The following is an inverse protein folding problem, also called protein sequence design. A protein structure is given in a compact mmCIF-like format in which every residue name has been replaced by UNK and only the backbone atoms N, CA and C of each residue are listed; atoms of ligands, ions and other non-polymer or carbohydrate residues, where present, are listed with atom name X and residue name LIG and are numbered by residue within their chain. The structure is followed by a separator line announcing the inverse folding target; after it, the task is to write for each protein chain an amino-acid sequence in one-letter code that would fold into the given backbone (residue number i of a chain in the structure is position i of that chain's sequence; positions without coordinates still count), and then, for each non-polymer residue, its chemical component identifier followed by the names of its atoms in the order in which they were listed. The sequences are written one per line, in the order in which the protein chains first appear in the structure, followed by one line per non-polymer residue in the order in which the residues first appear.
data_IF_191393753651
#
_entry.id   IF_191393753651
#
_cell.length_a   1.000
_cell.length_b   1.000
_cell.length_c   1.000
_cell.angle_alpha   90.00
_cell.angle_beta   90.00
_cell.angle_gamma   90.00
#
_symmetry.space_group_name_H-M   'P 1'
#
loop_
_entity.id
_entity.type
_entity.pdbx_description
1 polymer ?
#
# COMPACT_ATOMS: atom_id res chain seq x y z
N UNK A 1 -1.79 -9.41 -19.78
CA UNK A 1 -1.27 -9.79 -18.07
C UNK A 1 -0.07 -10.33 -18.08
N UNK A 2 1.13 -9.63 -17.49
CA UNK A 2 2.33 -9.59 -17.35
C UNK A 2 2.58 -10.49 -15.70
N UNK A 3 2.93 -11.36 -15.48
CA UNK A 3 2.88 -12.26 -14.47
C UNK A 3 4.06 -11.29 -13.53
N UNK A 4 4.28 -11.24 -12.36
CA UNK A 4 5.20 -10.54 -11.70
C UNK A 4 6.34 -12.12 -11.76
N UNK A 5 7.15 -11.41 -12.35
CA UNK A 5 8.77 -12.04 -12.08
C UNK A 5 9.22 -11.73 -10.59
N UNK A 6 10.02 -12.36 -10.52
CA UNK A 6 10.99 -11.95 -9.04
C UNK A 6 12.19 -11.70 -9.78
N UNK A 7 12.62 -10.44 -9.12
CA UNK A 7 14.10 -10.22 -9.22
C UNK A 7 15.27 -11.59 -8.18
N UNK A 8 16.10 -12.24 -8.93
CA UNK A 8 16.54 -13.31 -8.59
C UNK A 8 17.76 -12.49 -7.07
N UNK A 9 17.52 -11.64 -6.31
CA UNK A 9 18.46 -11.46 -5.48
C UNK A 9 18.98 -12.44 -4.88
N UNK A 10 20.48 -13.22 -5.33
CA UNK A 10 21.18 -14.06 -4.08
C UNK A 10 21.63 -13.51 -3.16
N UNK A 11 20.87 -14.09 -1.50
CA UNK A 11 21.32 -14.27 -0.36
C UNK A 11 20.55 -14.97 0.61
N UNK A 12 21.00 -16.31 0.76
CA UNK A 12 20.69 -16.48 2.08
C UNK A 12 19.10 -17.91 1.62
N UNK A 13 20.06 -19.19 2.30
CA UNK A 13 18.85 -20.26 1.46
C UNK A 13 17.55 -20.34 2.43
N UNK A 14 16.72 -20.16 2.18
CA UNK A 14 15.45 -19.81 1.94
C UNK A 14 14.38 -20.31 1.50
N UNK A 15 13.95 -20.76 0.74
CA UNK A 15 12.11 -20.63 -0.32
C UNK A 15 11.43 -20.10 0.95
N UNK A 16 10.55 -18.97 0.14
CA UNK A 16 9.24 -18.75 0.36
C UNK A 16 8.31 -20.03 0.53
N UNK A 17 7.57 -19.52 1.47
CA UNK A 17 6.34 -21.09 1.66
C UNK A 17 5.58 -20.53 0.61
N UNK A 18 4.70 -21.54 -0.17
CA UNK A 18 3.36 -21.16 -0.42
C UNK A 18 2.26 -20.72 -0.21
N UNK A 19 2.03 -20.20 1.18
CA UNK A 19 1.46 -19.24 1.70
C UNK A 19 2.19 -17.80 1.80
N UNK A 20 3.32 -17.60 1.50
CA UNK A 20 3.84 -16.59 1.49
C UNK A 20 4.00 -15.72 -0.01
N UNK A 21 4.73 -16.68 -0.86
CA UNK A 21 4.46 -16.87 -2.23
C UNK A 21 2.82 -16.27 -2.37
N UNK A 22 2.00 -16.93 -2.36
CA UNK A 22 0.32 -16.62 -2.90
C UNK A 22 -0.04 -15.17 -2.63
N UNK A 23 0.06 -14.48 -1.01
CA UNK A 23 0.02 -13.74 -0.31
C UNK A 23 0.60 -12.47 -0.72
N UNK A 24 2.04 -12.93 -1.27
CA UNK A 24 2.89 -11.54 -1.88
C UNK A 24 1.92 -11.24 -3.85
N UNK A 25 1.97 -12.32 -4.31
CA UNK A 25 1.00 -11.90 -5.17
C UNK A 25 0.02 -11.48 -5.34
N UNK A 26 -0.93 -12.38 -4.02
CA UNK A 26 -2.22 -11.01 -3.80
C UNK A 26 -1.59 -9.75 -3.83
N UNK A 27 -0.79 -9.06 -2.75
CA UNK A 27 -0.32 -7.92 -2.74
C UNK A 27 -0.23 -7.15 -3.70
N UNK A 28 0.43 -7.86 -4.60
CA UNK A 28 1.24 -7.00 -5.87
C UNK A 28 -0.22 -7.03 -7.32
N UNK A 29 -0.92 -7.98 -7.05
CA UNK A 29 -1.84 -8.34 -8.52
C UNK A 29 -3.18 -7.51 -7.84
N UNK A 30 -3.78 -7.13 -6.61
CA UNK A 30 -4.60 -7.03 -5.96
C UNK A 30 -4.78 -5.90 -4.67
N UNK A 31 -3.84 -5.51 -4.36
CA UNK A 31 -3.47 -4.94 -3.54
C UNK A 31 -2.71 -3.12 -4.00
N UNK A 32 -1.74 -3.17 -4.57
CA UNK A 32 -0.91 -2.58 -5.12
C UNK A 32 -1.98 -1.71 -6.09
N UNK A 33 -2.68 -2.17 -7.09
CA UNK A 33 -3.46 -1.23 -8.29
C UNK A 33 -4.44 -0.33 -7.58
N UNK A 34 -4.63 -0.69 -6.66
CA UNK A 34 -6.00 -0.21 -5.26
C UNK A 34 -5.28 1.53 -4.87
N UNK A 35 -3.62 1.39 -4.98
CA UNK A 35 -2.84 2.25 -4.21
C UNK A 35 -3.19 3.41 -5.11
N UNK A 36 -2.81 3.44 -5.88
CA UNK A 36 -3.10 4.89 -6.94
C UNK A 36 -4.02 5.75 -6.54
N UNK A 37 -5.21 5.14 -6.66
CA UNK A 37 -6.51 5.67 -6.71
C UNK A 37 -7.09 6.47 -5.14
N UNK A 38 -6.93 5.75 -4.56
CA UNK A 38 -6.45 5.74 -2.69
C UNK A 38 -5.74 6.99 -2.53
N UNK A 39 -4.93 7.50 -3.26
CA UNK A 39 -3.66 8.62 -2.81
C UNK A 39 -3.77 9.66 -3.65
N UNK A 40 -4.44 9.58 -5.02
CA UNK A 40 -4.76 10.47 -5.32
C UNK A 40 -6.20 10.95 -5.84
N UNK A 41 -7.31 10.48 -4.64
CA UNK A 41 -8.50 10.23 -4.70
C UNK A 41 -9.42 11.84 -4.91
N UNK A 42 -8.10 12.48 -4.48
CA UNK A 42 -8.66 14.31 -3.90
C UNK A 42 -7.36 15.09 -4.33
N UNK A 43 -7.77 16.41 -4.52
CA UNK A 43 -6.41 17.59 -5.46
C UNK A 43 -5.51 17.69 -4.31
N UNK A 44 -6.15 17.44 -3.18
CA UNK A 44 -5.29 18.08 -1.82
C UNK A 44 -4.31 17.22 -1.11
N UNK A 45 -4.83 15.74 -1.57
CA UNK A 45 -4.09 14.55 -1.12
C UNK A 45 -2.44 14.56 -2.33
N UNK A 46 -3.59 15.04 -3.28
CA UNK A 46 -1.86 14.57 -4.69
C UNK A 46 -0.70 16.41 -4.18
N UNK A 47 -1.72 17.47 -4.13
CA UNK A 47 -0.81 17.96 -3.61
C UNK A 47 0.23 17.88 -2.41
N UNK A 48 -0.46 17.39 -1.55
CA UNK A 48 0.82 17.39 -0.46
C UNK A 48 1.44 16.20 -0.72
N UNK A 49 1.47 15.25 -1.49
CA UNK A 49 2.19 14.28 -1.96
C UNK A 49 3.17 14.78 -2.69
N UNK A 50 2.97 15.77 -3.93
CA UNK A 50 3.59 16.57 -4.39
C UNK A 50 4.79 17.49 -3.59
N UNK A 51 4.21 17.85 -2.47
CA UNK A 51 4.91 19.00 -1.96
C UNK A 51 5.82 18.66 -1.12
N UNK A 52 5.31 16.85 -0.65
CA UNK A 52 6.84 16.22 -0.16
C UNK A 52 8.03 15.68 -1.33
N UNK A 53 7.60 15.46 -2.15
CA UNK A 53 8.38 14.68 -3.18
C UNK A 53 9.15 15.96 -3.68
N UNK A 54 8.47 17.41 -3.74
CA UNK A 54 9.33 18.42 -4.35
C UNK A 54 10.27 18.78 -3.41
N UNK A 55 9.90 18.49 -1.65
CA UNK A 55 10.67 18.66 -0.71
C UNK A 55 12.20 17.90 -0.91
N UNK A 56 12.10 16.61 -0.77
CA UNK A 56 13.11 15.65 -1.19
C UNK A 56 13.92 15.96 -2.47
N UNK A 57 13.75 16.92 -3.41
CA UNK A 57 14.60 16.91 -4.24
C UNK A 57 15.12 18.48 -4.76
N UNK A 58 16.53 18.33 -4.93
CA UNK A 58 17.69 19.42 -5.53
C UNK A 58 16.93 20.19 -6.66
N UNK A 59 15.54 20.79 -6.73
CA UNK A 59 14.93 21.67 -8.06
C UNK A 59 14.91 23.02 -7.75
N UNK A 60 15.66 23.89 -8.60
CA UNK A 60 15.73 25.17 -8.49
C UNK A 60 14.39 25.76 -8.31
N UNK A 61 14.08 26.85 -7.92
CA UNK A 61 12.47 27.71 -7.50
C UNK A 61 11.77 27.91 -8.71
N UNK A 62 12.39 27.85 -9.90
CA UNK A 62 11.54 27.29 -10.95
C UNK A 62 10.75 26.94 -11.40
N UNK A 63 11.99 25.36 -11.35
CA UNK A 63 11.10 23.94 -11.25
C UNK A 63 10.44 23.91 -10.14
N UNK A 64 10.34 24.10 -8.62
CA UNK A 64 9.71 23.76 -8.01
C UNK A 64 8.28 24.51 -8.65
N UNK A 65 8.21 25.86 -8.88
CA UNK A 65 6.99 26.56 -9.15
C UNK A 65 6.20 26.06 -10.28
N UNK A 66 6.82 25.30 -11.28
CA UNK A 66 6.43 24.65 -12.72
C UNK A 66 6.26 22.89 -12.21
N UNK A 67 6.64 22.94 -11.19
CA UNK A 67 6.22 21.25 -10.66
C UNK A 67 4.52 21.63 -9.68
N UNK A 68 4.59 22.61 -8.94
CA UNK A 68 3.51 22.90 -7.76
C UNK A 68 2.73 23.26 -8.73
N UNK A 69 2.75 24.12 -9.81
CA UNK A 69 1.37 24.74 -11.15
C UNK A 69 0.69 23.22 -11.74
N UNK A 70 1.98 22.79 -12.61
CA UNK A 70 1.24 21.64 -13.54
C UNK A 70 1.04 20.22 -12.86
N UNK A 71 1.80 20.04 -11.99
CA UNK A 71 1.33 18.73 -11.25
C UNK A 71 -0.05 18.46 -11.03
N UNK A 72 -1.05 20.04 -10.34
CA UNK A 72 -2.46 19.49 -10.04
C UNK A 72 -2.88 19.26 -11.31
N UNK A 73 -2.31 19.95 -12.19
CA UNK A 73 -3.52 20.54 -13.22
C UNK A 73 -3.63 18.82 -14.13
N UNK A 74 -2.62 18.17 -14.04
CA UNK A 74 -1.83 17.00 -14.76
C UNK A 74 -2.92 15.92 -14.18
N UNK A 75 -2.46 15.97 -12.66
CA UNK A 75 -2.83 14.92 -11.85
C UNK A 75 -4.77 15.08 -11.69
N UNK A 76 -5.22 16.40 -12.07
CA UNK A 76 -6.64 16.58 -12.00
C UNK A 76 -7.22 15.85 -13.48
N UNK A 77 -6.40 15.85 -14.43
CA UNK A 77 -6.81 15.25 -15.41
C UNK A 77 -6.38 13.69 -15.55
N UNK A 78 -5.27 13.40 -15.31
CA UNK A 78 -5.07 11.80 -14.87
C UNK A 78 -6.15 11.38 -14.10
N UNK A 79 -6.76 11.93 -13.17
CA UNK A 79 -7.89 11.48 -12.00
C UNK A 79 -9.34 11.46 -12.65
N UNK A 80 -9.75 11.99 -14.10
CA UNK A 80 -10.82 12.18 -14.60
C UNK A 80 -10.36 11.36 -15.20
N UNK A 81 -9.64 10.85 -16.23
CA UNK A 81 -9.33 10.10 -16.89
C UNK A 81 -9.17 8.46 -16.37
N UNK A 82 -8.89 8.39 -15.01
CA UNK A 82 -8.81 7.30 -14.35
C UNK A 82 -10.34 6.70 -14.12
N UNK A 83 -10.85 7.54 -13.31
CA UNK A 83 -12.51 7.42 -13.43
C UNK A 83 -13.57 6.61 -14.43
N UNK A 84 -13.07 7.26 -15.88
CA UNK A 84 -14.01 6.42 -16.90
C UNK A 84 -13.32 5.33 -17.37
N UNK A 85 -11.97 4.80 -16.70
CA UNK A 85 -11.40 3.83 -17.55
C UNK A 85 -11.20 2.48 -16.80
N UNK A 86 -11.75 2.87 -15.04
CA UNK A 86 -11.24 1.48 -14.67
C UNK A 86 -12.44 0.72 -13.75
N UNK A 87 -13.83 1.56 -14.09
CA UNK A 87 -15.02 0.36 -13.75
C UNK A 87 -15.23 0.51 -12.22
N UNK A 88 -14.21 0.69 -10.97
CA UNK A 88 -13.96 0.80 -9.93
C UNK A 88 -14.82 2.22 -9.25
N UNK A 89 -16.42 1.58 -8.91
CA UNK A 89 -17.39 2.55 -8.50
C UNK A 89 -16.78 4.13 -7.22
N UNK A 90 -16.24 2.89 -6.94
CA UNK A 90 -15.40 3.86 -4.76
C UNK A 90 -14.21 3.16 -4.68
N UNK A 91 -13.09 3.53 -4.86
CA UNK A 91 -11.70 3.65 -4.44
C UNK A 91 -11.55 3.16 -2.79
N UNK A 92 -12.77 4.04 -2.03
CA UNK A 92 -12.21 4.25 -0.77
C UNK A 92 -12.98 2.53 -0.17
N UNK A 93 -14.02 2.07 -1.02
CA UNK A 93 -14.74 0.79 -0.45
C UNK A 93 -13.87 -0.13 -1.22
N UNK A 94 -13.18 -0.30 -2.33
CA UNK A 94 -12.28 -1.59 -3.07
C UNK A 94 -10.73 -1.83 -1.93
N UNK A 95 -11.10 -0.12 -1.40
CA UNK A 95 -9.54 -0.36 -0.55
C UNK A 95 -9.95 -1.20 0.84
N UNK A 96 -11.53 -0.87 1.60
CA UNK A 96 -11.73 -1.29 2.84
C UNK A 96 -11.63 -2.63 2.50
N UNK A 97 -12.33 -3.31 1.20
CA UNK A 97 -12.68 -4.74 0.90
C UNK A 97 -10.85 -5.47 1.33
N UNK A 98 -10.29 -4.78 0.65
CA UNK A 98 -8.98 -5.19 0.44
C UNK A 98 -8.38 -5.60 1.87
N UNK A 99 -8.09 -4.47 2.64
CA UNK A 99 -8.06 -4.30 4.26
C UNK A 99 -8.39 -5.55 4.95
N UNK A 100 -10.30 -5.96 4.62
CA UNK A 100 -10.70 -6.97 5.00
C UNK A 100 -10.23 -8.51 4.75
N UNK A 101 -9.72 -8.30 3.22
CA UNK A 101 -9.47 -9.39 2.49
C UNK A 101 -8.26 -9.76 3.27
N UNK A 102 -7.04 -8.88 3.21
CA UNK A 102 -5.88 -8.61 4.01
C UNK A 102 -6.01 -9.79 5.45
N UNK A 103 -7.36 -8.80 6.38
CA UNK A 103 -7.09 -9.91 7.66
C UNK A 103 -7.55 -11.05 7.81
N UNK A 104 -8.25 -11.37 6.71
CA UNK A 104 -8.74 -12.68 6.45
C UNK A 104 -8.09 -13.72 5.61
N UNK A 105 -6.95 -13.23 4.94
CA UNK A 105 -5.83 -13.57 4.76
C UNK A 105 -4.77 -14.37 6.07
N UNK A 106 -5.16 -13.14 6.85
CA UNK A 106 -3.52 -13.36 8.11
C UNK A 106 -4.30 -14.39 9.21
N UNK A 107 -5.88 -14.57 9.43
CA UNK A 107 -6.33 -15.87 10.21
C UNK A 107 -6.31 -16.65 9.68
N UNK A 108 -5.98 -16.87 7.92
CA UNK A 108 -6.84 -18.44 7.59
C UNK A 108 -4.81 -18.65 6.49
N UNK A 109 -3.83 -18.26 7.09
CA UNK A 109 -2.50 -18.51 6.39
C UNK A 109 -1.97 -19.92 6.85
N UNK A 110 -3.17 -20.32 7.91
CA UNK A 110 -2.89 -21.80 8.08
C UNK A 110 -1.63 -22.38 8.91
N UNK A 111 -0.83 -20.84 9.65
CA UNK A 111 0.27 -21.07 10.69
C UNK A 111 -0.35 -20.93 11.94
N UNK A 112 0.71 -21.07 13.02
CA UNK A 112 0.68 -20.93 14.34
C UNK A 112 -0.17 -19.48 14.67
N UNK A 113 -1.13 -19.80 15.44
CA UNK A 113 -1.77 -19.14 16.30
C UNK A 113 -1.33 -17.43 16.56
N UNK A 114 -1.40 -16.83 15.97
CA UNK A 114 -1.00 -15.44 16.29
C UNK A 114 -1.20 -14.10 15.60
N UNK A 115 -0.55 -12.83 15.87
CA UNK A 115 -1.33 -11.63 15.39
C UNK A 115 -0.62 -11.51 14.05
N UNK A 116 0.27 -11.97 13.19
CA UNK A 116 0.77 -11.95 12.21
C UNK A 116 0.21 -13.19 10.82
N UNK A 117 0.26 -12.94 9.40
CA UNK A 117 0.26 -14.10 8.66
C UNK A 117 1.27 -15.02 8.73
N UNK A 118 2.85 -14.32 9.02
CA UNK A 118 3.83 -15.73 10.13
C UNK A 118 3.10 -16.37 11.30
N UNK A 119 2.15 -15.95 11.77
CA UNK A 119 1.97 -16.49 12.98
C UNK A 119 1.80 -15.69 13.96
N UNK A 120 3.67 -16.50 15.03
CA UNK A 120 3.75 -15.70 15.76
C UNK A 120 5.11 -14.36 16.10
N UNK A 121 5.73 -14.91 14.73
CA UNK A 121 6.47 -13.47 13.75
C UNK A 121 5.81 -13.34 12.51
N UNK A 122 6.32 -11.83 12.45
CA UNK A 122 5.56 -11.35 10.97
C UNK A 122 6.80 -12.50 9.93
N UNK A 123 6.01 -12.50 8.93
CA UNK A 123 6.64 -13.68 7.85
C UNK A 123 7.09 -12.26 6.73
N UNK A 124 7.85 -12.66 5.39
CA UNK A 124 8.04 -11.90 4.48
C UNK A 124 6.43 -11.12 3.53
N UNK A 125 5.12 -12.08 3.89
CA UNK A 125 4.25 -11.41 3.16
C UNK A 125 3.56 -10.79 4.44
N UNK A 126 3.51 -10.70 5.22
CA UNK A 126 3.81 -9.22 6.35
C UNK A 126 4.53 -8.18 5.91
N UNK A 127 5.65 -8.56 5.94
CA UNK A 127 6.89 -7.28 5.31
C UNK A 127 6.30 -6.21 4.26
N UNK A 128 5.91 -7.05 3.42
CA UNK A 128 5.65 -6.68 2.49
C UNK A 128 4.15 -5.71 2.25
N UNK A 129 3.39 -6.25 2.61
CA UNK A 129 1.90 -5.91 2.69
C UNK A 129 2.29 -4.44 3.87
N UNK A 130 2.67 -4.76 4.80
CA UNK A 130 2.75 -3.89 5.67
C UNK A 130 3.42 -2.43 4.91
N UNK A 131 4.85 -2.94 3.87
CA UNK A 131 4.92 -1.46 3.73
C UNK A 131 4.34 -0.89 2.35
N UNK A 132 3.19 -1.79 2.05
CA UNK A 132 2.25 -0.84 1.03
C UNK A 132 1.10 -0.08 1.97
N UNK A 133 0.85 -0.60 3.32
CA UNK A 133 0.21 0.28 3.72
C UNK A 133 1.26 1.25 4.08
N UNK A 134 2.38 1.18 4.65
CA UNK A 134 3.45 2.65 5.15
C UNK A 134 3.19 3.06 3.54
N UNK A 135 2.96 3.11 2.49
CA UNK A 135 3.30 4.07 1.33
C UNK A 135 1.81 5.09 1.30
N UNK A 136 0.82 4.43 2.27
CA UNK A 136 -0.52 5.34 2.52
C UNK A 136 -0.85 6.07 4.05
N UNK A 137 0.29 5.80 4.93
CA UNK A 137 0.18 6.56 6.33
C UNK A 137 -0.03 7.39 6.33
N UNK A 138 -0.40 8.38 5.82
CA UNK A 138 -0.73 9.95 5.15
C UNK A 138 -2.38 10.39 4.54
N UNK A 139 -2.34 9.19 4.40
CA UNK A 139 -3.67 9.30 3.53
C UNK A 139 -5.15 8.73 4.46
N UNK A 140 -5.93 10.14 3.64
CA UNK A 140 -7.16 9.83 5.13
C UNK A 140 -7.83 8.70 5.04
N UNK A 141 -8.40 8.13 3.84
CA UNK A 141 -8.80 7.14 3.65
C UNK A 141 -8.01 5.38 4.57
N UNK A 142 -6.85 5.50 4.44
CA UNK A 142 -6.07 4.37 5.59
C UNK A 142 -6.16 4.83 7.11
N UNK A 143 -7.06 6.26 7.18
CA UNK A 143 -6.92 6.39 8.61
C UNK A 143 -8.83 6.52 9.00
N UNK A 144 -9.53 6.60 7.91
CA UNK A 144 -11.36 6.00 8.15
C UNK A 144 -10.65 4.79 8.52
N UNK A 145 -9.74 3.97 7.65
CA UNK A 145 -10.45 1.99 7.55
C UNK A 145 -9.81 1.96 8.89
N UNK A 146 -8.52 2.11 9.54
CA UNK A 146 -7.68 1.84 10.95
C UNK A 146 -8.70 2.46 12.01
N UNK A 147 -10.07 3.36 12.20
CA UNK A 147 -11.14 3.36 13.02
C UNK A 147 -11.97 2.34 13.12
N UNK A 148 -12.76 2.05 11.86
CA UNK A 148 -13.55 0.77 11.81
C UNK A 148 -12.79 -0.39 11.63
N UNK A 149 -11.55 -0.80 11.35
CA UNK A 149 -11.08 -2.06 11.22
C UNK A 149 -10.37 -2.37 12.35
N UNK A 150 -10.68 -3.15 13.65
CA UNK A 150 -9.39 -2.72 14.87
C UNK A 150 -8.37 -3.50 15.06
N UNK A 151 -9.11 -4.91 14.05
CA UNK A 151 -7.99 -5.83 13.73
C UNK A 151 -6.86 -5.32 12.81
N UNK A 152 -7.27 -4.81 12.01
CA UNK A 152 -6.33 -4.31 10.39
C UNK A 152 -5.43 -3.03 11.67
N UNK A 153 -6.10 -2.42 12.32
CA UNK A 153 -5.06 -1.48 13.20
C UNK A 153 -4.18 -2.08 14.05
N UNK A 154 -4.57 -3.23 15.32
CA UNK A 154 -3.58 -4.03 16.13
C UNK A 154 -2.65 -4.46 14.86
N UNK A 155 -2.65 -4.97 13.73
CA UNK A 155 -1.79 -5.68 13.05
C UNK A 155 -0.79 -4.76 12.73
N UNK A 156 -1.34 -3.46 12.04
CA UNK A 156 -0.36 -2.23 11.61
C UNK A 156 0.35 -2.03 12.83
N UNK A 157 -0.12 -1.81 14.44
CA UNK A 157 1.04 -1.54 15.43
C UNK A 157 1.96 -2.54 15.36
N UNK A 158 1.38 -3.82 15.67
CA UNK A 158 2.27 -5.41 16.05
C UNK A 158 2.95 -5.53 15.23
N UNK A 159 3.52 -5.02 14.21
CA UNK A 159 3.79 -5.35 12.71
C UNK A 159 5.13 -4.28 12.70
N UNK A 160 4.73 -3.29 13.02
CA UNK A 160 5.43 -1.90 12.99
C UNK A 160 6.59 -2.04 14.24
N UNK A 161 6.15 -2.75 14.93
CA UNK A 161 6.65 -3.12 16.01
C UNK A 161 7.95 -3.46 15.94
N UNK A 162 7.11 -5.33 15.65
CA UNK A 162 8.68 -6.27 15.25
C UNK A 162 9.14 -6.08 14.32
N UNK A 163 9.31 -5.18 12.78
CA UNK A 163 9.81 -4.97 12.30
C UNK A 163 10.88 -3.91 12.78
N UNK A 164 10.54 -2.80 13.45
CA UNK A 164 11.24 -1.63 13.91
C UNK A 164 12.55 -2.24 15.36
N UNK A 165 12.39 -3.08 15.70
CA UNK A 165 13.02 -3.80 16.40
C UNK A 165 13.97 -4.73 16.36
N UNK A 166 14.19 -4.87 14.73
CA UNK A 166 15.81 -5.28 14.92
C UNK A 166 16.73 -4.90 14.38
#
# INVERSE_FOLDING_TARGET
MHKYTSPTAETGTGKMSPGEERDIDWAYTHFLPILPACLYSTLFSSWKAFDSIAALSNFSPLERLSVRVGGPLLMFAVSRMQKKKQGITDPAEAFENACSEWMQRVRNSGGAPGPFHGGRNPDIADVVVYGLFQALRNAEVLQAVRHKNPALNSWLLETGKAITRQ
#
